data_IF_008426318304
#
_entry.id   IF_008426318304
#
_cell.length_a   1.000
_cell.length_b   1.000
_cell.length_c   1.000
_cell.angle_alpha   90.00
_cell.angle_beta   90.00
_cell.angle_gamma   90.00
#
_symmetry.space_group_name_H-M   'P 1'
#
loop_
_entity.id
_entity.type
_entity.pdbx_description
1 polymer ?
#
# COMPACT_ATOMS: atom_id res chain seq x y z
N UNK A 1 -21.45 8.76 15.85
CA UNK A 1 -20.87 9.17 16.38
C UNK A 1 -19.89 8.76 17.47
N UNK A 2 -18.61 8.30 16.66
CA UNK A 2 -17.55 7.83 17.38
C UNK A 2 -16.21 8.65 17.50
N UNK A 3 -16.36 9.08 18.88
CA UNK A 3 -15.00 10.05 18.79
C UNK A 3 -14.04 9.47 19.53
N UNK A 4 -12.79 9.22 18.69
CA UNK A 4 -11.70 8.09 18.71
C UNK A 4 -11.08 8.93 19.73
N UNK A 5 -11.18 8.55 20.83
CA UNK A 5 -10.40 8.60 22.14
C UNK A 5 -8.80 8.57 21.44
N UNK A 6 -8.40 10.18 21.78
CA UNK A 6 -6.88 10.51 21.30
C UNK A 6 -6.30 10.61 22.72
N UNK A 7 -5.31 9.40 22.67
CA UNK A 7 -4.93 8.74 23.38
C UNK A 7 -2.80 9.82 24.24
N UNK A 8 -3.42 10.42 25.55
CA UNK A 8 -3.14 11.50 25.34
C UNK A 8 -1.59 11.47 25.86
N UNK A 9 -1.41 10.56 26.16
CA UNK A 9 0.15 9.42 26.60
C UNK A 9 0.59 8.47 25.80
N UNK A 10 0.93 8.77 24.38
CA UNK A 10 1.47 8.01 24.06
C UNK A 10 3.12 7.95 24.58
N UNK A 11 4.10 7.25 24.72
CA UNK A 11 5.50 7.35 25.10
C UNK A 11 6.51 7.06 24.62
N UNK A 12 7.50 6.71 24.60
CA UNK A 12 8.24 6.00 23.91
C UNK A 12 9.07 6.34 22.46
N UNK A 13 9.83 5.56 21.65
CA UNK A 13 10.45 5.98 20.65
C UNK A 13 10.40 4.61 19.97
N UNK A 14 10.33 4.43 18.74
CA UNK A 14 10.12 2.90 17.73
C UNK A 14 11.09 3.31 16.37
N UNK A 15 11.70 2.41 16.67
CA UNK A 15 12.51 2.57 15.47
C UNK A 15 11.91 1.42 13.94
N UNK A 16 12.00 2.01 12.91
CA UNK A 16 11.47 0.93 11.91
C UNK A 16 12.70 1.16 11.12
N UNK A 17 13.36 -0.23 10.40
CA UNK A 17 14.52 -0.36 9.86
C UNK A 17 13.89 -0.88 8.47
N UNK A 18 13.75 0.20 7.11
CA UNK A 18 13.54 -0.19 5.60
C UNK A 18 12.24 0.79 5.72
N UNK A 19 12.63 1.47 4.69
CA UNK A 19 11.70 2.28 3.86
C UNK A 19 10.34 2.12 3.00
N UNK A 20 10.50 0.68 2.85
CA UNK A 20 9.72 -0.22 2.21
C UNK A 20 8.45 -0.14 2.38
N UNK A 21 7.08 -0.63 1.08
CA UNK A 21 5.77 -0.88 1.75
C UNK A 21 5.29 -1.45 3.01
N UNK A 22 5.65 -2.36 3.18
CA UNK A 22 5.70 -2.95 4.50
C UNK A 22 6.25 -1.99 5.74
N UNK A 23 7.48 -1.69 5.51
CA UNK A 23 8.05 -0.56 6.92
C UNK A 23 7.31 0.60 6.89
N UNK A 24 6.72 1.39 5.93
CA UNK A 24 5.78 2.35 5.86
C UNK A 24 4.57 2.19 6.63
N UNK A 25 3.71 1.28 6.18
CA UNK A 25 2.24 0.50 6.81
C UNK A 25 2.55 0.41 8.53
N UNK A 26 4.01 -0.28 8.86
CA UNK A 26 4.43 -0.79 10.32
C UNK A 26 4.23 0.51 10.99
N UNK A 27 5.15 1.56 10.05
CA UNK A 27 5.59 3.13 10.82
C UNK A 27 4.20 3.74 10.95
N UNK A 28 3.46 3.76 9.92
CA UNK A 28 1.71 4.29 10.14
C UNK A 28 1.22 3.44 11.42
N UNK A 29 1.34 2.35 11.56
CA UNK A 29 0.80 1.97 12.63
C UNK A 29 1.09 1.82 13.93
N UNK A 30 2.79 2.37 14.07
CA UNK A 30 3.16 2.45 15.37
C UNK A 30 3.26 3.88 15.74
N UNK A 31 2.72 4.68 14.77
CA UNK A 31 2.11 6.50 15.27
C UNK A 31 1.05 6.29 15.97
N UNK A 32 0.11 5.03 16.11
CA UNK A 32 -1.17 5.12 16.91
C UNK A 32 -0.80 4.24 19.10
N UNK A 33 0.69 4.09 18.87
CA UNK A 33 1.05 3.75 19.97
C UNK A 33 2.41 4.29 20.72
N UNK A 34 3.17 5.02 19.75
CA UNK A 34 4.97 6.04 20.31
C UNK A 34 4.81 6.76 20.62
N UNK A 35 5.00 8.18 21.10
CA UNK A 35 5.31 9.29 20.93
C UNK A 35 5.78 9.79 19.74
N UNK A 36 7.05 8.81 19.68
CA UNK A 36 7.59 8.91 18.01
C UNK A 36 8.27 7.75 17.27
N UNK A 37 8.07 7.93 15.96
CA UNK A 37 8.70 6.69 14.87
C UNK A 37 9.55 7.23 13.95
N UNK A 38 10.83 6.72 13.95
CA UNK A 38 11.93 7.06 12.92
C UNK A 38 11.83 6.05 12.26
N UNK A 39 11.96 6.02 11.16
CA UNK A 39 12.07 5.21 9.70
C UNK A 39 13.91 5.45 9.02
N UNK A 40 14.62 4.33 9.42
CA UNK A 40 15.55 4.54 8.66
C UNK A 40 15.93 3.35 7.56
N UNK A 41 16.08 4.25 6.34
CA UNK A 41 16.20 3.64 4.91
C UNK A 41 17.49 4.19 4.47
N UNK A 42 18.33 2.76 3.77
CA UNK A 42 19.56 2.84 2.87
C UNK A 42 19.13 4.12 2.00
N UNK A 43 18.10 3.72 1.11
CA UNK A 43 17.73 4.31 -0.22
C UNK A 43 17.18 5.83 -0.13
N UNK A 44 17.90 6.93 -1.11
CA UNK A 44 17.19 8.30 -1.11
C UNK A 44 15.50 7.53 -1.58
N UNK A 45 14.60 8.42 -0.78
CA UNK A 45 13.54 8.14 -1.29
C UNK A 45 12.90 9.35 -2.07
N UNK A 46 12.68 8.89 -3.33
CA UNK A 46 12.14 10.16 -4.57
C UNK A 46 10.77 10.71 -4.28
N UNK A 47 11.13 12.50 -4.55
CA UNK A 47 9.79 13.26 -4.27
C UNK A 47 8.72 12.79 -5.47
N UNK A 48 8.98 11.70 -6.04
CA UNK A 48 7.36 11.08 -6.74
C UNK A 48 7.78 9.80 -6.81
N UNK A 49 6.71 9.44 -8.04
CA UNK A 49 6.99 7.88 -8.55
C UNK A 49 8.21 7.49 -9.07
N UNK A 50 9.43 7.07 -8.30
CA UNK A 50 11.11 6.70 -9.19
C UNK A 50 10.97 5.06 -8.86
N UNK A 51 11.78 4.35 -10.09
CA UNK A 51 12.09 3.25 -9.33
C UNK A 51 13.41 4.03 -8.49
N UNK A 52 14.15 2.77 -7.03
CA UNK A 52 15.37 2.75 -6.37
C UNK A 52 16.07 1.95 -5.95
N UNK A 53 16.88 1.71 -5.91
CA UNK A 53 18.32 0.33 -6.13
C UNK A 53 17.60 -0.57 -5.08
N UNK A 54 16.74 -0.12 -3.71
CA UNK A 54 16.53 -1.11 -2.93
C UNK A 54 15.30 -1.73 -3.12
N UNK A 55 14.46 -1.41 -4.41
CA UNK A 55 13.66 -2.32 -5.32
C UNK A 55 13.45 -2.70 -6.33
N UNK A 56 14.28 -3.40 -6.44
CA UNK A 56 14.87 -3.66 -8.22
C UNK A 56 13.44 -4.37 -8.60
N UNK A 57 12.93 -5.38 -8.15
CA UNK A 57 11.34 -6.12 -8.43
C UNK A 57 10.39 -5.09 -8.88
N UNK A 58 10.70 -3.66 -8.16
CA UNK A 58 9.26 -2.50 -8.70
C UNK A 58 9.33 -2.25 -10.22
N UNK A 59 9.90 -3.02 -11.44
CA UNK A 59 9.51 -2.87 -12.52
C UNK A 59 8.80 -4.47 -13.32
N UNK A 60 8.13 -5.25 -12.07
CA UNK A 60 7.52 -6.28 -12.17
C UNK A 60 6.14 -5.72 -12.15
N UNK A 61 4.86 -6.56 -12.91
CA UNK A 61 3.46 -6.23 -12.44
C UNK A 61 3.36 -6.24 -11.06
N UNK A 62 2.90 -5.37 -10.72
CA UNK A 62 2.29 -5.12 -9.22
C UNK A 62 0.92 -5.44 -9.33
N UNK A 63 0.06 -6.19 -8.57
CA UNK A 63 -1.54 -6.36 -8.62
C UNK A 63 -1.79 -6.22 -6.32
N UNK A 64 -2.37 -5.08 -6.47
CA UNK A 64 -2.73 -5.04 -5.34
C UNK A 64 -4.20 -6.17 -4.38
N UNK A 65 -3.54 -7.10 -3.94
CA UNK A 65 -4.74 -7.92 -3.59
C UNK A 65 -5.73 -7.24 -2.95
N UNK A 66 -7.19 -7.88 -2.68
CA UNK A 66 -8.10 -7.35 -2.15
C UNK A 66 -7.62 -7.24 -0.56
N UNK A 67 -7.48 -8.16 -0.12
CA UNK A 67 -7.02 -7.71 1.71
C UNK A 67 -6.17 -6.45 1.81
N UNK A 68 -5.15 -6.42 1.46
CA UNK A 68 -4.07 -5.43 1.30
C UNK A 68 -4.76 -4.09 1.40
N UNK A 69 -5.25 -3.93 0.14
CA UNK A 69 -5.82 -2.80 -0.92
C UNK A 69 -7.33 -2.36 1.03
N UNK A 70 -7.72 -3.10 1.52
CA UNK A 70 -8.85 -3.11 2.41
C UNK A 70 -8.19 -2.40 3.52
N UNK A 71 -6.84 -3.10 3.99
CA UNK A 71 -6.03 -2.60 4.92
C UNK A 71 -5.38 -1.50 4.61
N UNK A 72 -5.18 -1.06 3.41
CA UNK A 72 -4.36 0.47 2.77
C UNK A 72 -5.53 1.36 2.90
N UNK A 73 -6.55 1.06 2.67
CA UNK A 73 -7.85 1.72 2.80
C UNK A 73 -8.35 2.48 4.11
N UNK A 74 -8.53 1.14 5.39
CA UNK A 74 -8.24 1.75 6.68
C UNK A 74 -7.06 2.19 7.42
N UNK A 75 -6.04 2.46 6.77
CA UNK A 75 -4.74 2.48 7.44
C UNK A 75 -4.44 4.54 6.80
N UNK A 76 -5.62 4.75 5.56
CA UNK A 76 -4.63 5.52 4.31
C UNK A 76 -6.42 5.71 3.79
N UNK A 77 -7.25 6.57 4.14
CA UNK A 77 -8.77 6.86 3.46
C UNK A 77 -8.57 7.33 2.73
N UNK A 78 -9.33 6.72 1.42
CA UNK A 78 -9.10 7.54 -0.19
C UNK A 78 -7.96 7.04 -0.65
N UNK A 79 -7.30 6.63 -0.28
CA UNK A 79 -6.09 5.76 -0.96
C UNK A 79 -6.59 5.20 -1.98
N UNK A 80 -7.53 4.32 -2.43
CA UNK A 80 -7.64 3.23 -3.26
C UNK A 80 -8.05 4.47 -4.67
N UNK A 81 -9.09 5.67 -4.59
CA UNK A 81 -9.48 6.44 -5.09
C UNK A 81 -8.47 7.19 -5.83
N UNK A 82 -7.54 7.37 -4.98
CA UNK A 82 -6.22 8.22 -5.42
C UNK A 82 -5.27 7.37 -6.57
N UNK A 83 -4.83 6.34 -5.87
CA UNK A 83 -4.30 5.29 -6.91
C UNK A 83 -5.03 5.13 -8.08
N UNK A 84 -6.14 5.75 -8.15
CA UNK A 84 -6.79 4.92 -9.74
C UNK A 84 -6.78 6.81 -10.60
N UNK A 85 -7.36 7.70 -9.65
CA UNK A 85 -6.59 9.02 -10.75
C UNK A 85 -5.76 9.22 -10.72
N UNK A 86 -4.65 8.21 -10.56
CA UNK A 86 -3.43 8.47 -10.64
C UNK A 86 -2.57 7.70 -11.78
N UNK A 87 -3.74 6.86 -12.44
CA UNK A 87 -3.40 5.95 -13.43
C UNK A 87 -3.41 4.32 -13.10
N UNK A 88 -3.52 4.47 -11.89
CA UNK A 88 -4.01 2.53 -11.24
C UNK A 88 -4.90 2.15 -11.81
N UNK A 89 -4.97 0.61 -11.99
CA UNK A 89 -6.61 -0.12 -12.83
C UNK A 89 -6.80 -0.42 -12.00
N UNK A 90 -8.05 -0.40 -11.91
CA UNK A 90 -9.28 -1.62 -11.12
C UNK A 90 -8.93 -2.67 -11.72
N UNK A 91 -9.38 -3.78 -11.09
CA UNK A 91 -9.33 -4.79 -12.41
C UNK A 91 -10.20 -6.24 -11.42
N UNK A 92 -11.16 -6.60 -12.09
CA UNK A 92 -12.15 -7.59 -11.15
C UNK A 92 -11.24 -8.91 -11.75
N UNK A 93 -10.78 -9.91 -10.53
CA UNK A 93 -9.92 -11.15 -10.90
C UNK A 93 -10.84 -11.97 -11.76
N UNK A 94 -12.26 -11.82 -11.95
CA UNK A 94 -12.64 -13.20 -12.31
C UNK A 94 -13.04 -12.50 -13.78
N UNK A 95 -13.23 -11.31 -14.08
CA UNK A 95 -13.47 -11.45 -15.79
C UNK A 95 -12.31 -10.35 -16.26
N UNK A 96 -11.41 -10.27 -15.65
CA UNK A 96 -10.28 -9.07 -16.12
C UNK A 96 -8.90 -10.17 -16.51
N UNK A 97 -8.82 -10.97 -15.78
CA UNK A 97 -7.30 -12.11 -15.63
C UNK A 97 -8.05 -13.35 -16.12
N UNK A 98 -6.88 -13.64 -16.70
CA UNK A 98 -6.89 -14.85 -17.72
C UNK A 98 -5.90 -16.27 -16.90
N UNK A 99 -7.08 -16.57 -15.76
CA UNK A 99 -6.57 -17.44 -14.85
C UNK A 99 -6.81 -19.34 -15.41
N UNK A 100 -5.85 -19.90 -14.81
CA UNK A 100 -5.47 -20.89 -15.01
C UNK A 100 -5.01 -22.01 -14.08
N UNK A 101 -6.37 -23.07 -13.47
CA UNK A 101 -6.46 -23.26 -11.89
C UNK A 101 -6.48 -24.87 -12.37
N UNK A 102 -5.63 -25.84 -12.07
CA UNK A 102 -6.22 -27.27 -12.03
C UNK A 102 -5.94 -27.86 -13.68
N UNK A 103 -4.92 -26.92 -13.69
CA UNK A 103 -4.64 -27.21 -15.52
C UNK A 103 -5.77 -27.32 -16.49
N UNK A 104 -6.60 -26.28 -15.95
CA UNK A 104 -8.02 -25.99 -17.03
C UNK A 104 -8.04 -24.41 -17.30
N UNK A 105 -8.12 -23.72 -17.87
CA UNK A 105 -9.14 -22.23 -18.08
C UNK A 105 -9.93 -22.00 -17.63
N UNK A 106 -9.78 -21.13 -16.29
CA UNK A 106 -11.18 -20.14 -15.80
C UNK A 106 -11.98 -19.81 -16.54
N UNK A 107 -13.24 -20.21 -16.47
CA UNK A 107 -14.24 -19.30 -17.47
C UNK A 107 -14.42 -17.65 -17.10
N UNK A 108 -14.10 -17.01 -17.65
CA UNK A 108 -14.12 -15.62 -16.99
C UNK A 108 -15.91 -15.35 -16.09
N UNK A 109 -15.65 -14.70 -15.02
CA UNK A 109 -17.17 -14.69 -14.16
C UNK A 109 -17.00 -12.57 -13.48
N UNK A 110 -18.09 -12.43 -13.29
CA UNK A 110 -17.88 -11.18 -12.14
C UNK A 110 -17.50 -11.88 -10.86
N UNK A 111 -16.58 -11.58 -10.33
CA UNK A 111 -16.14 -11.95 -9.08
C UNK A 111 -16.67 -10.67 -8.22
N UNK A 112 -16.90 -10.72 -6.88
CA UNK A 112 -16.70 -10.09 -5.92
C UNK A 112 -14.99 -9.60 -5.07
N UNK A 113 -14.34 -9.74 -6.22
CA UNK A 113 -12.67 -9.59 -6.01
C UNK A 113 -12.58 -8.49 -7.25
N UNK A 114 -12.05 -7.39 -6.56
CA UNK A 114 -11.60 -5.93 -6.96
C UNK A 114 -10.13 -5.96 -6.87
N UNK A 115 -8.89 -5.92 -7.94
CA UNK A 115 -7.67 -5.63 -7.21
C UNK A 115 -7.18 -4.26 -8.07
N UNK A 116 -6.26 -3.80 -7.30
CA UNK A 116 -5.69 -2.76 -7.98
C UNK A 116 -4.42 -3.37 -8.94
N UNK A 117 -4.42 -3.15 -9.89
CA UNK A 117 -3.13 -3.24 -10.66
C UNK A 117 -2.42 -1.94 -10.71
N UNK A 118 -1.53 -1.57 -9.86
CA UNK A 118 -0.38 -0.60 -10.03
C UNK A 118 1.24 -0.64 -10.25
N UNK A 119 1.67 -0.03 -10.59
CA UNK A 119 3.51 0.32 -10.74
C UNK A 119 3.78 0.31 -8.99
N UNK A 120 4.77 -0.37 -8.79
CA UNK A 120 5.51 -0.05 -7.34
C UNK A 120 5.48 1.58 -6.89
N UNK A 121 6.19 1.81 -7.84
CA UNK A 121 6.72 3.32 -7.63
C UNK A 121 5.55 4.23 -7.34
N UNK A 122 4.33 4.21 -8.15
CA UNK A 122 3.23 5.03 -7.39
C UNK A 122 2.29 4.88 -6.01
N UNK A 123 2.71 3.20 -5.87
CA UNK A 123 2.13 2.99 -4.64
C UNK A 123 3.00 3.21 -3.48
N UNK A 124 4.35 2.88 -3.73
CA UNK A 124 5.14 3.62 -2.78
C UNK A 124 4.65 5.00 -2.92
N UNK A 125 5.18 5.80 -3.49
CA UNK A 125 4.64 7.33 -3.63
C UNK A 125 3.72 8.00 -2.63
N UNK A 126 3.09 6.97 -3.08
CA UNK A 126 1.03 7.63 -2.46
C UNK A 126 1.27 7.10 -0.85
N UNK A 127 2.01 6.29 -0.33
CA UNK A 127 1.98 5.96 0.96
C UNK A 127 3.03 6.70 1.41
N UNK A 128 4.23 7.43 0.67
CA UNK A 128 5.24 8.03 1.74
C UNK A 128 4.52 10.13 1.48
N UNK A 129 3.50 10.12 0.15
CA UNK A 129 3.33 11.36 0.69
C UNK A 129 1.95 11.45 1.97
N UNK A 130 1.76 10.15 1.94
CA UNK A 130 0.18 10.80 3.34
C UNK A 130 0.86 10.27 4.73
N UNK A 131 2.17 9.94 4.63
CA UNK A 131 2.69 10.15 5.79
C UNK A 131 3.67 10.80 6.20
N UNK A 132 4.13 12.14 5.40
CA UNK A 132 4.23 13.42 5.40
C UNK A 132 3.17 14.55 5.95
N UNK A 133 2.26 14.15 5.88
CA UNK A 133 1.36 14.88 6.11
C UNK A 133 0.84 14.56 7.77
#
# INVERSE_FOLDING_TARGET
>A
MFQQEMNSNQTGHAIVIGGSIAGMLTARILTNHFAQVTVIERDELPDGPAFRKGAPHARHAHGLLVRGQQIMEDLFPGMTEALWAQGAIPTNMGRDLTLYIGGARVKPFEADLEITGSSRPLLENAIYSRLRQ
#
